data_IF_668890726941
#
_entry.id   IF_668890726941
#
_cell.length_a   1.000
_cell.length_b   1.000
_cell.length_c   1.000
_cell.angle_alpha   90.00
_cell.angle_beta   90.00
_cell.angle_gamma   90.00
#
_symmetry.space_group_name_H-M   'P 1'
#
loop_
_entity.id
_entity.type
_entity.pdbx_description
1 polymer ?
#
# COMPACT_ATOMS: atom_id res chain seq x y z
N UNK A 1 4.12 20.34 8.13
CA UNK A 1 3.95 20.97 7.06
C UNK A 1 2.88 20.18 5.83
N UNK A 2 1.80 20.65 5.57
CA UNK A 2 0.82 19.89 4.94
C UNK A 2 0.86 20.35 3.51
N UNK A 3 0.86 19.30 2.73
CA UNK A 3 0.97 19.27 1.08
C UNK A 3 -0.56 18.99 0.48
N UNK A 4 -0.75 20.06 0.24
CA UNK A 4 -2.25 20.01 -0.70
C UNK A 4 -2.21 19.44 -1.89
N UNK A 5 -3.39 18.35 -2.40
CA UNK A 5 -3.29 17.75 -3.72
C UNK A 5 -4.21 18.28 -4.65
N UNK A 6 -3.99 18.40 -5.88
CA UNK A 6 -4.74 19.18 -7.16
C UNK A 6 -6.25 17.55 -6.76
N UNK A 7 -7.11 18.13 -7.05
CA UNK A 7 -8.45 17.10 -6.95
C UNK A 7 -7.87 16.12 -8.34
N UNK A 8 -8.42 14.67 -7.64
CA UNK A 8 -8.30 13.90 -8.94
C UNK A 8 -6.88 13.71 -9.17
N UNK A 9 -6.03 13.83 -8.46
CA UNK A 9 -4.15 13.68 -8.67
C UNK A 9 -4.00 12.25 -7.89
N UNK A 10 -4.67 11.09 -8.39
CA UNK A 10 -3.94 9.91 -7.50
C UNK A 10 -2.65 9.46 -7.95
N UNK A 11 -1.96 10.05 -8.74
CA UNK A 11 -0.65 9.97 -9.48
C UNK A 11 0.62 10.59 -8.38
N UNK A 12 -0.15 11.47 -7.76
CA UNK A 12 0.61 12.57 -6.96
C UNK A 12 0.28 11.94 -5.73
N UNK A 13 -0.24 10.61 -5.15
CA UNK A 13 -0.21 9.99 -3.62
C UNK A 13 0.33 8.71 -3.69
N UNK A 14 1.60 8.56 -3.16
CA UNK A 14 2.28 7.19 -2.94
C UNK A 14 1.55 6.28 -1.98
N UNK A 15 0.58 6.58 -1.47
CA UNK A 15 -0.30 5.50 -0.75
C UNK A 15 -1.12 4.75 -1.49
N UNK A 16 -1.06 5.07 -2.84
CA UNK A 16 -2.23 4.45 -4.07
C UNK A 16 -1.14 3.21 -4.47
N UNK A 17 0.11 3.14 -4.41
CA UNK A 17 1.00 2.01 -5.04
C UNK A 17 0.64 1.64 -3.86
N UNK A 18 0.71 1.88 -2.29
CA UNK A 18 1.14 1.37 -1.08
C UNK A 18 -0.27 0.21 -0.84
N UNK A 19 -1.39 0.75 -1.13
CA UNK A 19 -1.97 -0.27 -1.31
C UNK A 19 -2.36 -0.62 -2.01
N UNK A 20 -1.90 -0.52 -3.54
CA UNK A 20 -2.03 -1.75 -4.65
C UNK A 20 -1.00 -3.39 -3.99
N UNK A 21 0.18 -2.58 -3.52
CA UNK A 21 1.19 -3.34 -2.94
C UNK A 21 0.44 -4.68 -2.69
N UNK A 22 -0.22 -4.26 -0.96
CA UNK A 22 -1.06 -4.70 0.40
C UNK A 22 -2.25 -5.43 -0.28
N UNK A 23 -2.94 -5.07 -1.23
CA UNK A 23 -4.20 -5.51 -1.93
C UNK A 23 -3.78 -6.65 -3.11
N UNK A 24 -2.65 -6.99 -3.69
CA UNK A 24 -1.87 -7.81 -4.63
C UNK A 24 -1.48 -8.58 -3.21
N UNK A 25 -1.22 -8.40 -2.17
CA UNK A 25 -0.60 -9.98 -1.27
C UNK A 25 -1.32 -10.21 -0.38
N UNK A 26 -2.82 -9.86 -0.52
CA UNK A 26 -4.06 -10.06 -0.08
C UNK A 26 -4.50 -11.38 -1.14
N UNK A 27 -4.45 -10.78 -2.39
CA UNK A 27 -5.04 -11.53 -2.99
C UNK A 27 -4.52 -12.86 -3.66
N UNK A 28 -3.18 -12.93 -3.59
CA UNK A 28 -2.43 -13.98 -3.74
C UNK A 28 -2.57 -14.98 -2.17
N UNK A 29 -2.87 -14.46 -1.01
CA UNK A 29 -3.39 -15.36 0.08
C UNK A 29 -4.66 -15.32 0.38
N UNK A 30 -5.38 -15.29 -0.28
CA UNK A 30 -6.85 -14.92 -0.06
C UNK A 30 -7.48 -16.42 0.75
N UNK A 31 -7.72 -17.47 0.30
CA UNK A 31 -7.76 -18.50 1.05
C UNK A 31 -7.15 -18.56 2.48
N UNK A 32 -6.40 -17.96 3.21
CA UNK A 32 -6.08 -18.12 4.60
C UNK A 32 -6.37 -16.72 5.23
N UNK A 33 -6.40 -15.66 4.59
CA UNK A 33 -7.43 -14.60 5.02
C UNK A 33 -9.21 -14.24 5.34
N UNK A 34 -9.50 -15.51 4.46
CA UNK A 34 -10.81 -14.98 4.44
C UNK A 34 -11.47 -16.48 5.03
N UNK A 35 -10.28 -17.06 5.46
CA UNK A 35 -10.36 -18.41 6.83
C UNK A 35 -9.97 -17.69 7.94
N UNK A 36 -9.19 -17.05 8.22
CA UNK A 36 -8.13 -15.99 9.58
C UNK A 36 -9.59 -15.91 10.59
N UNK A 37 -9.09 -16.60 11.46
CA UNK A 37 -9.66 -16.31 13.36
C UNK A 37 -8.73 -14.92 13.53
N UNK A 38 -7.67 -14.16 12.80
CA UNK A 38 -7.49 -13.07 13.34
C UNK A 38 -6.76 -12.27 12.07
N UNK A 39 -7.95 -11.47 11.57
CA UNK A 39 -7.93 -10.90 10.02
C UNK A 39 -7.44 -9.58 10.28
N UNK A 40 -7.54 -8.88 11.24
CA UNK A 40 -6.34 -7.53 11.34
C UNK A 40 -5.05 -8.01 11.57
N UNK A 41 -4.38 -8.92 12.21
CA UNK A 41 -3.41 -9.47 12.66
C UNK A 41 -2.95 -9.74 10.85
N UNK A 42 -3.55 -10.49 10.43
CA UNK A 42 -2.85 -10.83 8.93
C UNK A 42 -2.92 -9.82 7.82
N UNK A 43 -3.66 -8.88 8.18
CA UNK A 43 -3.84 -7.38 7.88
C UNK A 43 -2.43 -6.88 7.74
N UNK A 44 -1.89 -6.83 9.13
CA UNK A 44 -0.71 -6.18 9.50
C UNK A 44 0.33 -7.14 8.84
N UNK A 45 0.36 -8.01 8.89
CA UNK A 45 1.53 -9.35 8.01
C UNK A 45 1.23 -8.51 6.39
N UNK A 46 0.16 -8.31 6.14
CA UNK A 46 -0.12 -7.77 4.58
C UNK A 46 0.54 -7.04 4.48
N UNK A 47 0.58 -5.61 5.47
CA UNK A 47 1.52 -4.27 5.57
C UNK A 47 3.06 -4.97 5.19
N UNK A 48 3.61 -6.06 5.62
CA UNK A 48 4.81 -6.27 5.38
C UNK A 48 5.27 -6.22 4.04
N UNK A 49 4.54 -6.35 2.90
CA UNK A 49 4.27 -6.13 1.69
C UNK A 49 4.81 -4.91 1.46
N UNK A 50 5.03 -4.07 1.89
CA UNK A 50 5.68 -2.41 1.64
C UNK A 50 6.66 -2.45 2.28
N UNK A 51 8.13 -2.38 1.05
CA UNK A 51 9.17 -2.37 1.80
C UNK A 51 9.52 -0.86 1.59
N UNK A 52 10.87 -0.37 2.39
CA UNK A 52 11.53 0.68 2.04
C UNK A 52 12.05 1.13 0.96
N UNK A 53 12.51 0.49 0.19
CA UNK A 53 12.85 0.62 -1.42
C UNK A 53 11.42 0.56 -1.86
N UNK A 54 10.38 -0.31 -2.14
CA UNK A 54 9.22 -0.14 -2.69
C UNK A 54 8.82 1.35 -2.00
N UNK A 55 8.67 2.00 -1.31
CA UNK A 55 8.00 3.19 -0.88
C UNK A 55 8.92 4.15 -1.08
N UNK A 56 10.00 4.03 -1.02
CA UNK A 56 11.29 5.56 -1.94
C UNK A 56 11.31 5.12 -3.67
N UNK A 57 10.85 4.39 -4.48
CA UNK A 57 9.93 3.83 -5.52
C UNK A 57 8.52 4.75 -5.86
N UNK A 58 7.98 4.88 -4.99
CA UNK A 58 6.65 5.37 -4.92
C UNK A 58 6.40 6.97 -4.67
N UNK A 59 7.60 7.45 -3.22
CA UNK A 59 7.47 8.67 -3.25
C UNK A 59 8.28 9.19 -4.54
N UNK A 60 9.26 8.97 -5.54
CA UNK A 60 9.89 9.38 -6.47
C UNK A 60 8.89 9.77 -7.79
N UNK A 61 7.69 8.19 -7.87
CA UNK A 61 7.01 8.19 -9.26
C UNK A 61 5.90 9.49 -8.83
N UNK A 62 5.39 9.79 -7.55
CA UNK A 62 4.74 10.69 -6.97
C UNK A 62 5.90 12.04 -6.89
N UNK A 63 6.68 12.13 -7.45
CA UNK A 63 7.57 13.54 -8.00
C UNK A 63 8.08 14.17 -6.28
N UNK A 64 8.43 13.40 -5.14
CA UNK A 64 8.44 14.18 -4.09
C UNK A 64 10.31 14.03 -3.94
N UNK A 65 11.31 12.86 -4.44
CA UNK A 65 12.06 13.01 -4.37
C UNK A 65 12.79 12.53 -5.95
#
# INVERSE_FOLDING_TARGET
MLLFLPAYSPDFNPIEESFSAVKTWIRRHWQRLANSETPEIDLLKACGAITAEKAKGWFRHSGYI
#
